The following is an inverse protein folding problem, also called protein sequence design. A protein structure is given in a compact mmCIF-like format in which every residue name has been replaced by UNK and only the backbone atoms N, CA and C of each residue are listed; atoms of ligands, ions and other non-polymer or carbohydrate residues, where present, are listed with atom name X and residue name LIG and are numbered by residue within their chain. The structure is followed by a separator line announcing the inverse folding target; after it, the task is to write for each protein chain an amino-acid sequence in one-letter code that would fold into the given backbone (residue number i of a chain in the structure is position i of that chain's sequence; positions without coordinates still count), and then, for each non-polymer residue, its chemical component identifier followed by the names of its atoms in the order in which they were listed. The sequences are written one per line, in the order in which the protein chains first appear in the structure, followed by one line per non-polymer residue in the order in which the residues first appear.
data_IF_005904540723
#
_entry.id   IF_005904540723
#
_cell.length_a   1.000
_cell.length_b   1.000
_cell.length_c   1.000
_cell.angle_alpha   90.00
_cell.angle_beta   90.00
_cell.angle_gamma   90.00
#
_symmetry.space_group_name_H-M   'P 1'
#
loop_
_entity.id
_entity.type
_entity.pdbx_description
1 polymer ?
#
# COMPACT_ATOMS: atom_id res chain seq x y z
N UNK A 1 13.42 -9.32 -2.42
CA UNK A 1 13.54 -11.00 -2.17
C UNK A 1 15.09 -10.87 -2.76
N UNK A 2 15.44 -10.84 -3.71
CA UNK A 2 16.85 -11.16 -4.05
C UNK A 2 17.86 -11.29 -3.00
N UNK A 3 18.23 -10.11 -2.03
CA UNK A 3 18.59 -9.50 -1.37
C UNK A 3 18.82 -10.49 0.33
N UNK A 4 17.35 -11.22 0.59
CA UNK A 4 17.50 -11.63 1.49
C UNK A 4 18.30 -13.20 1.36
N UNK A 5 17.84 -13.48 0.37
CA UNK A 5 18.56 -14.80 -0.86
C UNK A 5 20.07 -14.67 -0.01
N UNK A 6 20.69 -13.09 -1.18
CA UNK A 6 22.27 -13.16 -0.82
C UNK A 6 22.57 -13.40 0.52
N UNK A 7 22.19 -12.37 1.67
CA UNK A 7 22.53 -12.51 3.08
C UNK A 7 21.96 -13.63 3.68
N UNK A 8 21.39 -14.54 3.48
CA UNK A 8 21.01 -16.33 3.91
C UNK A 8 22.14 -17.12 3.27
N UNK A 9 22.34 -16.66 2.13
CA UNK A 9 23.72 -17.33 2.06
C UNK A 9 24.88 -17.13 1.78
N UNK A 10 25.16 -15.70 2.73
CA UNK A 10 26.60 -15.62 3.00
C UNK A 10 26.52 -16.20 4.40
N UNK A 11 25.61 -16.46 5.45
CA UNK A 11 25.13 -16.68 6.56
C UNK A 11 25.27 -18.49 6.63
N UNK A 12 24.88 -19.06 5.39
CA UNK A 12 24.66 -20.31 5.30
C UNK A 12 26.44 -20.82 4.61
N UNK A 13 27.14 -20.22 4.06
CA UNK A 13 28.41 -20.39 3.81
C UNK A 13 29.34 -20.60 5.05
N UNK A 14 28.60 -19.30 5.44
CA UNK A 14 30.08 -18.96 6.89
C UNK A 14 29.72 -20.30 8.25
N UNK A 15 28.34 -20.70 8.72
CA UNK A 15 28.03 -21.86 9.01
C UNK A 15 28.02 -23.52 8.75
N UNK A 16 27.98 -23.54 7.34
CA UNK A 16 28.36 -24.59 7.05
C UNK A 16 29.44 -25.13 6.30
N UNK A 17 29.86 -24.12 5.72
CA UNK A 17 31.62 -24.50 5.15
C UNK A 17 32.71 -23.93 5.94
N UNK A 18 32.85 -24.34 6.45
CA UNK A 18 34.32 -24.48 7.29
C UNK A 18 34.68 -26.00 7.28
N UNK A 19 36.20 -25.33 6.57
CA UNK A 19 37.03 -26.11 6.41
C UNK A 19 38.05 -25.71 4.53
N UNK A 20 38.73 -25.26 4.31
CA UNK A 20 40.35 -25.09 3.48
C UNK A 20 40.91 -23.99 3.68
N UNK A 21 40.09 -22.92 3.49
CA UNK A 21 41.09 -21.58 4.19
C UNK A 21 40.54 -20.11 5.09
N UNK A 22 41.32 -19.91 6.37
CA UNK A 22 41.06 -19.19 7.39
C UNK A 22 40.95 -17.84 6.63
N UNK A 23 41.33 -17.13 5.60
CA UNK A 23 41.77 -15.93 4.93
C UNK A 23 40.44 -15.17 4.22
N UNK A 24 40.36 -15.82 2.95
CA UNK A 24 39.81 -15.82 1.76
C UNK A 24 38.35 -15.89 1.98
N UNK A 25 37.82 -17.02 2.64
CA UNK A 25 36.55 -17.33 3.12
C UNK A 25 36.26 -16.09 3.82
N UNK A 26 37.09 -15.91 4.68
CA UNK A 26 36.40 -14.61 5.69
C UNK A 26 36.32 -13.15 4.58
N UNK A 27 36.86 -13.03 3.86
CA UNK A 27 36.95 -11.52 2.99
C UNK A 27 35.53 -11.79 2.63
N UNK A 28 35.18 -13.43 1.48
CA UNK A 28 34.27 -13.64 0.76
C UNK A 28 33.00 -13.61 1.35
N UNK A 29 33.15 -13.63 2.47
CA UNK A 29 31.87 -13.98 3.55
C UNK A 29 31.56 -12.26 4.15
N UNK A 30 32.61 -11.21 4.21
CA UNK A 30 31.99 -10.05 4.49
C UNK A 30 31.65 -9.36 3.17
N UNK A 31 32.74 -9.06 2.47
CA UNK A 31 31.89 -8.95 0.75
C UNK A 31 30.41 -9.49 0.74
N UNK A 32 30.15 -10.17 0.82
CA UNK A 32 29.38 -11.01 0.54
C UNK A 32 27.69 -10.42 1.59
N UNK A 33 28.37 -10.36 2.56
CA UNK A 33 27.51 -9.31 3.52
C UNK A 33 27.11 -8.11 3.26
N UNK A 34 28.31 -7.49 2.89
CA UNK A 34 28.20 -5.74 2.85
C UNK A 34 27.15 -5.77 1.33
N UNK A 35 27.46 -6.63 0.39
CA UNK A 35 26.73 -6.57 -0.82
C UNK A 35 24.89 -6.86 -0.65
N UNK A 36 24.92 -8.00 0.60
CA UNK A 36 23.44 -8.63 0.97
C UNK A 36 22.94 -7.34 1.72
N UNK A 37 23.75 -6.32 2.33
CA UNK A 37 22.96 -5.33 3.12
C UNK A 37 22.87 -3.98 2.39
N UNK A 38 24.03 -3.90 1.57
CA UNK A 38 23.42 -2.63 0.31
C UNK A 38 22.76 -3.18 -0.67
N UNK A 39 22.27 -4.40 -1.25
CA UNK A 39 21.01 -4.53 -2.21
C UNK A 39 20.08 -4.10 -1.45
N UNK A 40 20.03 -4.63 0.60
CA UNK A 40 18.55 -4.65 1.18
C UNK A 40 18.56 -3.23 1.40
N UNK A 41 19.17 -2.17 1.61
CA UNK A 41 19.48 -0.89 1.91
C UNK A 41 18.88 0.24 0.16
N UNK A 42 18.85 -0.37 -0.88
CA UNK A 42 18.70 0.17 -2.12
C UNK A 42 17.27 -0.09 -2.41
N UNK A 43 16.85 -1.82 -1.64
CA UNK A 43 15.85 -2.06 -2.28
C UNK A 43 14.62 -1.77 -1.42
N UNK A 44 14.97 -0.98 -0.13
CA UNK A 44 14.12 -0.60 0.80
C UNK A 44 13.73 1.30 0.50
N UNK A 45 14.81 1.43 0.03
CA UNK A 45 14.71 3.02 -0.58
C UNK A 45 13.68 2.88 -1.92
N UNK A 46 14.10 2.16 -2.86
CA UNK A 46 13.15 1.87 -4.06
C UNK A 46 12.07 1.43 -3.92
N UNK A 47 11.71 0.83 -2.60
CA UNK A 47 10.50 0.53 -2.34
C UNK A 47 9.58 1.39 -1.76
N UNK A 48 10.29 2.42 -0.92
CA UNK A 48 10.18 3.61 -0.12
C UNK A 48 9.72 4.35 -1.24
N UNK A 49 10.31 5.18 -2.29
CA UNK A 49 10.47 6.21 -3.26
C UNK A 49 9.08 5.57 -4.31
N UNK A 50 9.12 4.13 -4.95
CA UNK A 50 8.09 4.12 -5.19
C UNK A 50 6.67 4.38 -4.33
N UNK A 51 6.97 3.97 -3.39
CA UNK A 51 5.16 4.35 -2.61
C UNK A 51 4.50 5.48 -2.43
N UNK A 52 6.22 6.75 -2.29
CA UNK A 52 5.82 8.24 -1.97
C UNK A 52 5.39 8.84 -3.49
N UNK A 53 6.14 7.68 -4.61
CA UNK A 53 5.37 8.73 -5.86
C UNK A 53 3.98 8.08 -6.47
N UNK A 54 3.62 6.87 -5.66
CA UNK A 54 2.31 6.56 -6.07
C UNK A 54 1.01 7.33 -5.19
N UNK A 55 1.78 7.58 -3.62
CA UNK A 55 0.84 8.60 -2.98
C UNK A 55 0.70 10.29 -3.52
N UNK A 56 1.96 10.47 -4.21
CA UNK A 56 1.71 11.62 -4.43
C UNK A 56 0.83 12.12 -5.75
N UNK A 57 1.00 10.74 -6.47
CA UNK A 57 0.40 10.91 -8.08
C UNK A 57 -1.26 10.73 -7.74
N UNK A 58 -1.43 10.21 -6.34
CA UNK A 58 -3.26 9.72 -5.98
C UNK A 58 -3.75 11.08 -5.32
N UNK A 59 -2.43 11.79 -4.26
CA UNK A 59 -3.06 13.33 -4.03
C UNK A 59 -3.07 14.28 -5.14
N UNK A 60 -2.43 14.32 -5.88
CA UNK A 60 -2.73 15.16 -6.89
C UNK A 60 -3.75 15.37 -7.60
N UNK A 61 -3.99 13.99 -8.22
CA UNK A 61 -5.25 13.18 -8.90
C UNK A 61 -6.78 13.54 -7.68
N UNK A 62 -6.65 13.31 -6.03
CA UNK A 62 -7.47 13.69 -5.55
C UNK A 62 -7.90 15.25 -5.22
N UNK A 63 -6.44 16.00 -5.63
CA UNK A 63 -7.02 17.55 -5.73
C UNK A 63 -7.52 18.01 -7.06
N UNK A 64 -7.38 17.49 -7.89
CA UNK A 64 -8.12 17.47 -9.26
C UNK A 64 -9.54 17.42 -9.17
N UNK A 65 -10.09 16.49 -8.29
CA UNK A 65 -11.34 16.08 -8.48
C UNK A 65 -11.70 17.05 -7.23
N UNK A 66 -11.23 17.48 -6.31
CA UNK A 66 -11.86 18.62 -5.50
C UNK A 66 -11.92 19.72 -6.04
N UNK A 67 -11.19 20.09 -6.97
CA UNK A 67 -11.57 21.02 -7.68
C UNK A 67 -12.29 21.14 -8.67
N UNK A 68 -12.37 19.91 -9.21
CA UNK A 68 -13.87 19.62 -10.49
C UNK A 68 -15.21 19.97 -9.39
N UNK A 69 -14.92 18.84 -8.30
CA UNK A 69 -16.30 19.14 -7.56
C UNK A 69 -16.62 20.51 -7.25
N UNK A 70 -15.89 21.63 -6.60
CA UNK A 70 -15.98 22.71 -6.59
C UNK A 70 -16.39 23.59 -7.89
N UNK A 71 -16.28 23.30 -8.76
CA UNK A 71 -16.67 23.56 -10.41
C UNK A 71 -18.27 23.36 -10.56
N UNK A 72 -18.51 22.07 -10.27
CA UNK A 72 -20.18 21.75 -10.12
C UNK A 72 -20.81 22.29 -9.44
N UNK A 73 -20.31 22.43 -8.52
CA UNK A 73 -20.91 23.19 -7.18
C UNK A 73 -21.25 24.35 -7.50
N UNK A 74 -20.19 25.34 -8.48
CA UNK A 74 -20.63 26.97 -8.27
C UNK A 74 -21.22 26.59 -10.15
N UNK A 75 -21.66 26.25 -10.98
CA UNK A 75 -22.21 25.24 -11.83
C UNK A 75 -23.99 25.48 -11.98
N UNK A 76 -23.84 24.38 -10.69
CA UNK A 76 -25.55 24.05 -9.94
C UNK A 76 -25.88 25.33 -9.27
N UNK A 77 -24.86 26.42 -8.67
CA UNK A 77 -25.42 27.22 -7.87
C UNK A 77 -25.52 28.54 -9.00
N UNK A 78 -25.10 28.13 -9.71
CA UNK A 78 -25.41 29.46 -11.21
C UNK A 78 -26.60 29.27 -11.89
N UNK A 79 -26.97 28.10 -11.94
CA UNK A 79 -28.13 27.36 -12.67
C UNK A 79 -29.02 26.58 -12.06
N UNK A 80 -30.30 26.31 -12.75
CA UNK A 80 -31.39 25.88 -11.32
C UNK A 80 -31.49 24.48 -12.63
N UNK A 81 -30.78 24.32 -14.01
CA UNK A 81 -31.26 23.43 -14.97
C UNK A 81 -29.87 22.93 -15.22
N UNK A 82 -29.17 21.68 -15.31
CA UNK A 82 -27.54 21.61 -15.48
C UNK A 82 -28.39 21.02 -17.43
N UNK A 83 -27.79 22.33 -18.36
CA UNK A 83 -28.20 21.59 -19.72
C UNK A 83 -27.40 20.74 -19.73
N UNK A 84 -27.91 19.83 -21.01
CA UNK A 84 -27.01 18.15 -21.60
C UNK A 84 -25.64 18.54 -22.23
N UNK A 85 -25.33 19.71 -23.14
CA UNK A 85 -23.85 19.86 -22.81
C UNK A 85 -23.20 20.31 -22.19
N UNK A 86 -23.74 21.06 -21.01
CA UNK A 86 -22.99 21.47 -19.96
C UNK A 86 -22.64 20.30 -19.70
N UNK A 87 -23.43 19.22 -18.53
CA UNK A 87 -23.27 17.81 -18.32
C UNK A 87 -22.35 16.64 -18.99
N UNK A 88 -22.41 16.86 -20.50
CA UNK A 88 -21.28 16.08 -21.74
C UNK A 88 -19.88 16.44 -21.77
N UNK A 89 -19.81 18.40 -21.65
CA UNK A 89 -18.31 18.76 -21.28
C UNK A 89 -18.09 18.10 -19.53
N UNK A 90 -18.72 18.32 -18.41
CA UNK A 90 -18.37 18.01 -17.68
C UNK A 90 -17.66 16.13 -16.97
N UNK A 91 -18.53 15.60 -17.93
CA UNK A 91 -18.44 14.24 -17.99
C UNK A 91 -17.15 13.96 -19.04
N UNK A 92 -16.41 14.78 -19.61
CA UNK A 92 -15.31 14.55 -20.90
C UNK A 92 -14.17 15.16 -19.55
N UNK A 93 -14.46 16.06 -18.93
CA UNK A 93 -13.72 16.55 -18.07
C UNK A 93 -12.63 15.73 -17.19
N UNK A 94 -13.93 14.64 -16.38
CA UNK A 94 -14.29 14.28 -15.40
C UNK A 94 -12.98 13.08 -15.81
N UNK A 95 -13.61 12.03 -16.89
CA UNK A 95 -13.16 11.10 -17.73
C UNK A 95 -11.16 11.65 -17.99
N UNK A 96 -10.81 12.32 -18.65
CA UNK A 96 -9.51 13.19 -18.35
C UNK A 96 -8.80 13.14 -17.26
N UNK A 97 -9.38 13.64 -16.09
CA UNK A 97 -8.44 13.70 -15.02
C UNK A 97 -8.42 11.95 -13.98
N UNK A 98 -9.78 10.93 -14.78
CA UNK A 98 -9.78 10.28 -14.06
C UNK A 98 -8.49 8.92 -14.94
N UNK A 99 -8.30 9.60 -16.17
CA UNK A 99 -7.33 8.77 -17.15
C UNK A 99 -5.76 9.41 -16.71
N UNK A 100 -5.72 9.93 -16.29
CA UNK A 100 -4.48 11.82 -16.02
C UNK A 100 -3.91 10.21 -14.77
N UNK A 101 -4.42 8.91 -13.94
CA UNK A 101 -3.88 8.65 -12.67
C UNK A 101 -4.17 7.11 -12.87
N UNK A 102 -2.59 7.01 -13.13
CA UNK A 102 -1.63 5.75 -13.35
C UNK A 102 -2.74 4.70 -12.60
N UNK A 103 -2.25 5.30 -11.49
CA UNK A 103 -2.80 4.12 -9.79
C UNK A 103 -4.07 4.52 -9.34
N UNK A 104 -4.56 3.04 -8.99
CA UNK A 104 -5.73 3.08 -8.37
C UNK A 104 -5.78 3.05 -6.79
N UNK A 105 -6.86 3.11 -6.09
CA UNK A 105 -6.51 2.70 -4.69
C UNK A 105 -7.04 1.16 -4.49
N UNK A 106 -6.20 0.46 -3.47
CA UNK A 106 -6.00 -0.88 -3.54
C UNK A 106 -7.80 -1.62 -3.16
N UNK A 107 -8.33 -2.41 -3.36
CA UNK A 107 -10.02 -2.65 -3.06
C UNK A 107 -10.35 -2.87 -1.61
N UNK A 108 -9.16 -2.71 -0.63
CA UNK A 108 -9.20 -2.32 0.41
C UNK A 108 -9.63 -1.51 1.52
N UNK A 109 -8.72 -0.64 0.53
CA UNK A 109 -8.81 1.05 0.81
C UNK A 109 -10.66 1.13 0.64
N UNK A 110 -10.84 0.88 -0.52
CA UNK A 110 -12.53 1.09 -1.03
C UNK A 110 -13.50 0.68 0.37
N UNK A 111 -13.04 -0.67 0.19
CA UNK A 111 -13.92 -1.55 1.51
C UNK A 111 -13.61 -0.14 2.82
N UNK A 112 -12.20 -0.03 3.34
CA UNK A 112 -12.36 0.86 4.60
C UNK A 112 -13.17 2.22 4.53
N UNK A 113 -12.64 2.65 3.18
CA UNK A 113 -13.77 4.03 3.45
C UNK A 113 -15.61 4.09 3.71
N UNK A 114 -15.42 2.90 2.61
CA UNK A 114 -16.87 2.56 2.89
C UNK A 114 -17.59 2.03 4.19
N UNK A 115 -16.60 1.30 5.08
CA UNK A 115 -16.87 0.85 6.48
C UNK A 115 -16.86 2.63 7.09
N UNK A 116 -15.72 3.30 6.83
CA UNK A 116 -15.93 4.13 7.67
C UNK A 116 -16.94 5.08 7.41
N UNK A 117 -17.47 5.31 6.39
CA UNK A 117 -18.40 6.50 5.78
C UNK A 117 -20.05 5.61 5.58
N UNK A 118 -20.26 4.86 6.35
CA UNK A 118 -21.44 3.69 6.16
C UNK A 118 -22.49 4.60 6.62
N UNK A 119 -22.40 5.26 7.76
CA UNK A 119 -23.14 6.74 8.57
C UNK A 119 -23.64 7.76 7.39
N UNK A 120 -22.94 7.83 6.36
CA UNK A 120 -22.87 9.13 5.54
C UNK A 120 -24.63 8.99 5.02
N UNK A 121 -24.91 9.97 4.54
CA UNK A 121 -25.96 9.91 3.73
C UNK A 121 -25.89 9.20 2.38
N UNK A 122 -25.06 9.26 1.91
CA UNK A 122 -24.92 8.23 0.66
C UNK A 122 -24.80 7.04 0.46
N UNK A 123 -24.52 6.29 1.66
CA UNK A 123 -23.86 4.83 2.18
C UNK A 123 -25.58 4.02 3.09
N UNK A 124 -26.25 5.17 3.23
CA UNK A 124 -26.91 4.54 4.47
C UNK A 124 -28.46 4.25 3.83
N UNK A 125 -29.19 3.71 4.60
CA UNK A 125 -30.01 2.91 4.22
C UNK A 125 -31.76 3.42 3.96
N UNK A 126 -31.59 4.40 4.68
CA UNK A 126 -32.87 5.40 4.78
C UNK A 126 -32.91 6.37 3.54
N UNK A 127 -31.74 6.83 2.69
CA UNK A 127 -31.72 7.37 1.49
C UNK A 127 -31.53 6.57 0.22
N UNK A 128 -31.51 5.31 0.04
CA UNK A 128 -31.19 4.57 -0.53
C UNK A 128 -32.95 3.90 -1.30
N UNK A 129 -33.23 3.73 -2.66
CA UNK A 129 -34.25 3.18 -2.73
C UNK A 129 -34.63 1.93 -2.65
N UNK A 130 -33.35 0.49 -2.10
CA UNK A 130 -33.75 -0.30 -1.73
C UNK A 130 -34.02 -0.57 -0.06
N UNK A 131 -33.80 0.58 0.57
CA UNK A 131 -33.82 0.71 1.91
C UNK A 131 -32.80 -0.29 2.44
N UNK A 132 -31.97 -0.63 1.96
CA UNK A 132 -30.39 -1.74 2.83
C UNK A 132 -29.57 -0.38 3.05
N UNK A 133 -28.58 -0.69 3.89
CA UNK A 133 -27.51 0.01 3.63
C UNK A 133 -26.35 -1.21 2.94
N UNK A 134 -25.65 -0.31 2.34
CA UNK A 134 -24.52 -0.41 1.71
C UNK A 134 -23.94 -1.72 2.12
N UNK A 135 -23.42 -1.58 3.54
CA UNK A 135 -22.78 -2.12 4.16
C UNK A 135 -23.10 -2.13 5.70
N UNK A 136 -23.29 -3.70 5.92
CA UNK A 136 -23.63 -4.15 7.52
C UNK A 136 -22.64 -3.70 9.02
N UNK A 137 -23.06 -3.45 9.41
CA UNK A 137 -22.08 -3.55 11.02
C UNK A 137 -21.06 -4.61 10.85
N UNK A 138 -20.96 -5.44 10.94
CA UNK A 138 -20.18 -7.10 10.79
C UNK A 138 -19.07 -6.99 9.66
N UNK A 139 -20.06 -6.34 8.69
CA UNK A 139 -18.73 -6.38 7.46
C UNK A 139 -17.92 -4.76 7.51
N UNK A 140 -18.63 -4.14 8.18
CA UNK A 140 -17.41 -3.01 8.42
C UNK A 140 -16.22 -3.43 9.32
N UNK A 141 -16.32 -4.18 10.44
CA UNK A 141 -15.72 -4.37 11.36
C UNK A 141 -14.78 -4.89 10.81
N UNK A 142 -15.14 -6.03 9.93
CA UNK A 142 -14.13 -7.43 9.61
C UNK A 142 -13.49 -6.39 8.30
N UNK A 143 -13.76 -5.40 7.57
CA UNK A 143 -12.85 -4.45 6.42
C UNK A 143 -11.99 -3.76 7.21
N UNK A 144 -12.39 -3.40 8.20
CA UNK A 144 -11.25 -2.37 9.76
C UNK A 144 -10.19 -3.41 9.65
N UNK A 145 -10.41 -4.98 10.11
CA UNK A 145 -9.63 -5.68 10.59
C UNK A 145 -8.55 -6.22 9.20
N UNK A 146 -9.04 -6.55 8.25
CA UNK A 146 -8.67 -6.76 6.76
C UNK A 146 -7.76 -5.82 6.70
N UNK A 147 -7.92 -4.54 6.67
CA UNK A 147 -7.06 -3.00 6.62
C UNK A 147 -6.09 -3.19 7.58
N UNK A 148 -6.53 -3.52 8.72
CA UNK A 148 -5.16 -3.49 9.97
C UNK A 148 -4.15 -4.42 9.44
N UNK A 149 -4.65 -5.67 9.61
CA UNK A 149 -4.12 -6.65 9.34
C UNK A 149 -3.14 -6.64 7.54
N UNK A 150 -3.58 -6.00 6.72
CA UNK A 150 -3.17 -5.48 5.69
C UNK A 150 -1.14 -4.63 5.70
N UNK A 151 -2.23 -3.36 6.64
CA UNK A 151 -1.05 -2.69 7.11
C UNK A 151 0.24 -3.77 8.01
N UNK A 152 -0.11 -4.48 8.50
CA UNK A 152 0.78 -5.28 10.01
C UNK A 152 1.35 -6.57 9.62
N UNK A 153 0.73 -7.38 8.67
CA UNK A 153 1.20 -8.20 8.67
C UNK A 153 2.70 -8.66 7.98
N UNK A 154 3.48 -7.51 7.00
CA UNK A 154 5.04 -7.96 6.41
C UNK A 154 5.69 -7.36 7.91
N UNK A 155 5.09 -6.67 8.90
CA UNK A 155 5.94 -6.56 10.26
C UNK A 155 6.13 -7.20 11.11
N UNK A 156 4.63 -8.12 11.09
CA UNK A 156 5.03 -9.58 12.20
C UNK A 156 5.55 -10.25 10.80
N UNK A 157 6.18 -10.64 10.10
CA UNK A 157 6.38 -11.65 9.52
C UNK A 157 7.78 -11.28 9.83
N UNK A 158 8.31 -10.00 9.47
CA UNK A 158 9.49 -9.91 9.90
C UNK A 158 9.72 -10.15 11.71
N UNK A 159 9.38 -9.83 11.92
CA UNK A 159 9.47 -10.06 13.85
C UNK A 159 9.55 -12.12 14.02
N UNK A 160 9.27 -12.40 13.32
CA UNK A 160 9.03 -13.70 13.54
C UNK A 160 10.03 -14.51 12.66
N UNK A 161 10.63 -14.01 11.64
CA UNK A 161 11.98 -14.14 11.11
C UNK A 161 12.92 -13.70 12.31
N UNK A 162 12.98 -13.09 12.61
CA UNK A 162 13.99 -12.56 14.51
C UNK A 162 13.98 -13.60 15.02
N UNK A 163 12.70 -13.82 15.68
CA UNK A 163 12.53 -14.53 16.47
C UNK A 163 13.07 -15.86 16.23
N UNK A 164 12.73 -16.09 15.31
CA UNK A 164 12.89 -17.82 14.90
C UNK A 164 14.89 -17.49 14.45
N UNK A 165 15.51 -16.79 13.85
CA UNK A 165 16.99 -16.70 13.98
C UNK A 165 17.20 -16.61 15.31
N UNK A 166 16.81 -15.83 16.26
CA UNK A 166 17.35 -15.34 17.82
C UNK A 166 17.09 -17.19 18.22
N UNK A 167 15.96 -17.68 18.29
CA UNK A 167 16.27 -18.89 19.26
C UNK A 167 17.25 -20.29 18.42
N UNK A 168 17.49 -20.41 17.14
CA UNK A 168 18.56 -20.80 16.57
C UNK A 168 19.79 -20.62 16.73
N UNK A 169 20.01 -19.48 17.63
CA UNK A 169 20.99 -19.13 17.46
C UNK A 169 21.79 -20.17 19.10
N UNK A 170 22.92 -21.12 18.32
CA UNK A 170 23.59 -22.07 19.56
C UNK A 170 24.32 -20.86 20.81
N UNK A 171 23.30 -20.75 21.66
CA UNK A 171 23.76 -19.91 23.35
C UNK A 171 24.48 -21.05 23.65
N UNK A 172 26.09 -20.36 23.37
CA UNK A 172 27.20 -21.24 23.95
C UNK A 172 27.12 -22.31 25.10
N UNK A 173 26.67 -23.19 25.06
CA UNK A 173 27.07 -24.55 25.76
C UNK A 173 28.59 -24.73 25.32
#
# INVERSE_FOLDING_TARGET
MFSAIGIALAVVQKVYVQKSTPELDSYITVVSACIGLFVLVISLIEWGASGAVKADALHRNAELLNQFQRKIEQDLASSSALDEPLATARREEYEEIKAGCAHNHEPVDDELFRAQQRLSKEFRADCKPDGKPQMSWIKGKLAVLMALWSAAWAYLAFWVVILGLLLNIPWGH
#
